data_IF_305598301732
#
_entry.id   IF_305598301732
#
_cell.length_a   1.000
_cell.length_b   1.000
_cell.length_c   1.000
_cell.angle_alpha   90.00
_cell.angle_beta   90.00
_cell.angle_gamma   90.00
#
_symmetry.space_group_name_H-M   'P 1'
#
loop_
_entity.id
_entity.type
_entity.pdbx_description
1 polymer ?
#
# COMPACT_ATOMS: atom_id res chain seq x y z
N UNK A 1 -11.95 19.13 -6.40
CA UNK A 1 -13.04 18.39 -6.72
C UNK A 1 -13.22 17.70 -5.07
N UNK A 2 -14.47 17.56 -4.29
CA UNK A 2 -14.92 17.47 -2.99
C UNK A 2 -14.45 16.20 -2.11
N UNK A 3 -14.62 15.05 -3.34
CA UNK A 3 -14.02 13.77 -2.37
C UNK A 3 -12.76 13.48 -2.26
N UNK A 4 -11.33 14.39 -3.20
CA UNK A 4 -10.44 14.36 -3.08
C UNK A 4 -9.65 14.79 -1.89
N UNK A 5 -10.56 16.48 -1.95
CA UNK A 5 -9.88 17.08 -0.18
C UNK A 5 -10.60 16.00 1.20
N UNK A 6 -11.55 15.67 0.87
CA UNK A 6 -11.83 15.14 1.88
C UNK A 6 -11.01 13.64 2.75
N UNK A 7 -10.44 12.93 1.71
CA UNK A 7 -9.77 11.76 1.72
C UNK A 7 -8.30 11.99 1.78
N UNK A 8 -7.99 13.42 1.34
CA UNK A 8 -6.61 13.92 1.84
C UNK A 8 -6.52 14.46 3.15
N UNK A 9 -7.81 14.92 3.68
CA UNK A 9 -7.73 15.45 5.53
C UNK A 9 -7.41 13.79 6.14
N UNK A 10 -8.42 12.87 5.85
CA UNK A 10 -8.88 11.58 6.12
C UNK A 10 -7.30 11.07 6.59
N UNK A 11 -6.61 10.67 5.21
CA UNK A 11 -5.30 10.11 5.37
C UNK A 11 -4.31 10.99 6.25
N UNK A 12 -4.41 12.71 6.07
CA UNK A 12 -3.33 12.80 7.04
C UNK A 12 -3.58 12.50 8.43
N UNK A 13 -4.78 12.00 9.02
CA UNK A 13 -5.07 12.18 10.18
C UNK A 13 -4.30 10.65 11.14
N UNK A 14 -3.83 10.17 9.72
CA UNK A 14 -3.67 8.21 10.32
C UNK A 14 -1.77 8.83 10.44
N UNK A 15 -1.33 7.86 11.42
CA UNK A 15 -0.04 7.82 12.14
C UNK A 15 0.67 7.05 10.73
N UNK A 16 0.39 6.83 9.62
CA UNK A 16 1.44 6.13 8.55
C UNK A 16 2.73 6.80 8.98
N UNK A 17 3.80 5.73 8.63
CA UNK A 17 5.09 5.73 8.75
C UNK A 17 5.90 5.20 7.99
N UNK A 18 5.52 4.62 6.96
CA UNK A 18 6.04 4.00 5.95
C UNK A 18 5.52 3.69 4.74
N UNK A 19 5.88 4.01 3.64
CA UNK A 19 5.38 4.02 2.59
C UNK A 19 6.28 3.72 0.96
N UNK A 20 5.37 2.90 0.22
CA UNK A 20 6.36 2.56 -1.23
C UNK A 20 5.33 2.25 -2.49
N UNK A 21 5.96 2.01 -3.50
CA UNK A 21 5.55 1.85 -4.93
C UNK A 21 5.88 0.38 -5.16
N UNK A 22 4.60 -0.45 -5.56
CA UNK A 22 4.62 -1.65 -5.67
C UNK A 22 4.48 -2.11 -7.24
N UNK A 23 5.38 -2.77 -7.98
CA UNK A 23 4.62 -2.98 -9.34
C UNK A 23 5.27 -4.50 -9.83
N UNK A 24 4.38 -5.26 -10.82
CA UNK A 24 4.72 -6.92 -10.66
C UNK A 24 5.63 -6.06 -12.04
N UNK A 25 6.08 -8.05 -12.02
CA UNK A 25 7.42 -7.93 -13.04
C UNK A 25 6.46 -7.92 -14.55
N UNK A 26 5.40 -8.08 -14.67
CA UNK A 26 5.01 -8.32 -16.22
C UNK A 26 3.75 -7.01 -16.26
N UNK A 27 3.06 -6.65 -17.41
CA UNK A 27 2.59 -6.03 -17.39
C UNK A 27 1.15 -6.61 -16.66
N UNK A 28 0.65 -5.82 -15.63
CA UNK A 28 -0.36 -6.30 -14.78
C UNK A 28 -1.83 -5.22 -15.07
N UNK A 29 -2.81 -5.62 -15.19
CA UNK A 29 -4.32 -5.11 -15.18
C UNK A 29 -4.52 -4.82 -13.23
N UNK A 30 -5.23 -3.71 -13.64
CA UNK A 30 -5.18 -2.95 -12.58
C UNK A 30 -6.42 -4.09 -11.02
N UNK A 31 -6.58 -4.86 -11.77
CA UNK A 31 -7.75 -6.34 -10.83
C UNK A 31 -6.60 -6.77 -10.16
N UNK A 32 -5.51 -7.37 -11.35
CA UNK A 32 -4.41 -8.41 -10.64
C UNK A 32 -4.24 -7.56 -9.52
N UNK A 33 -3.25 -6.48 -10.15
CA UNK A 33 -2.76 -5.90 -9.14
C UNK A 33 -3.63 -5.69 -7.76
N UNK A 34 -4.76 -5.11 -7.57
CA UNK A 34 -5.71 -5.04 -6.74
C UNK A 34 -5.38 -6.28 -5.69
N UNK A 35 -5.32 -7.79 -6.61
CA UNK A 35 -5.55 -9.00 -5.87
C UNK A 35 -4.06 -9.11 -5.04
N UNK A 36 -3.08 -8.72 -5.94
CA UNK A 36 -1.73 -8.59 -5.53
C UNK A 36 -1.45 -7.73 -3.76
N UNK A 37 -2.08 -6.83 -4.16
CA UNK A 37 -2.49 -6.06 -2.84
C UNK A 37 -3.12 -6.28 -1.70
N UNK A 38 -4.11 -7.00 -1.98
CA UNK A 38 -5.37 -7.70 -0.67
C UNK A 38 -4.35 -9.26 -0.18
N UNK A 39 -3.60 -9.87 -1.34
CA UNK A 39 -2.40 -10.97 -0.55
C UNK A 39 -1.35 -10.36 -0.23
N UNK A 40 -0.80 -9.73 -0.51
CA UNK A 40 0.42 -8.99 0.13
C UNK A 40 -0.10 -8.66 1.42
N UNK A 41 -0.95 -7.63 2.26
CA UNK A 41 -1.48 -7.47 3.11
C UNK A 41 -1.91 -8.28 4.08
N UNK A 42 -2.41 -9.55 3.71
CA UNK A 42 -2.71 -10.74 4.30
C UNK A 42 -1.79 -11.38 4.90
N UNK A 43 -0.61 -11.55 4.27
CA UNK A 43 0.64 -11.93 4.51
C UNK A 43 0.96 -11.26 5.23
N UNK A 44 1.06 -9.73 5.49
CA UNK A 44 1.54 -8.89 6.30
C UNK A 44 0.50 -9.39 7.80
N UNK A 45 -0.52 -9.51 7.97
CA UNK A 45 -1.20 -9.07 8.64
C UNK A 45 -1.15 -10.52 9.72
N UNK A 46 -1.16 -11.45 8.97
CA UNK A 46 -0.93 -12.88 9.37
C UNK A 46 0.51 -13.00 9.98
N UNK A 47 1.89 -12.67 10.18
CA UNK A 47 2.92 -12.54 10.29
C UNK A 47 2.66 -11.36 11.66
N UNK A 48 2.30 -10.36 11.47
CA UNK A 48 2.00 -9.57 12.79
C UNK A 48 1.15 -9.55 13.93
N UNK A 49 -0.01 -10.47 12.95
CA UNK A 49 -0.64 -10.62 14.63
C UNK A 49 -1.26 -11.93 14.79
N UNK A 50 -0.83 -13.07 13.42
CA UNK A 50 -0.84 -14.38 13.30
C UNK A 50 -2.77 -14.76 13.82
N UNK A 51 -3.10 -15.41 14.37
CA UNK A 51 -4.18 -15.82 14.75
C UNK A 51 -5.59 -14.83 14.98
N UNK A 52 -4.72 -13.81 15.44
CA UNK A 52 -5.60 -12.82 15.77
C UNK A 52 -6.37 -11.77 14.37
N UNK A 53 -5.99 -11.66 13.56
CA UNK A 53 -6.08 -11.28 12.46
C UNK A 53 -7.26 -12.16 11.70
N UNK A 54 -7.21 -13.36 11.65
CA UNK A 54 -8.60 -14.10 11.20
C UNK A 54 -9.18 -14.06 12.18
N UNK A 55 -9.52 -14.11 13.45
CA UNK A 55 -10.49 -14.41 14.82
C UNK A 55 -11.08 -13.23 15.23
N UNK A 56 -10.45 -12.07 15.24
CA UNK A 56 -10.83 -10.59 15.48
C UNK A 56 -9.93 -9.68 14.73
N UNK A 57 -9.60 -9.86 13.33
CA UNK A 57 -10.16 -8.84 12.20
C UNK A 57 -8.92 -7.71 12.77
N UNK A 58 -7.93 -7.99 13.78
CA UNK A 58 -6.65 -7.04 14.04
C UNK A 58 -6.17 -6.80 12.81
N UNK A 59 -5.88 -5.91 12.30
CA UNK A 59 -4.94 -5.53 11.19
C UNK A 59 -3.90 -4.67 11.18
N UNK A 60 -3.28 -4.43 10.40
CA UNK A 60 -2.04 -3.08 10.30
C UNK A 60 -3.08 -2.09 9.71
N UNK A 61 -2.96 -0.73 10.44
CA UNK A 61 -3.65 0.48 9.11
C UNK A 61 -2.61 0.41 7.95
N UNK A 62 -3.24 0.26 6.56
CA UNK A 62 -2.74 0.20 5.63
C UNK A 62 -3.79 1.34 4.56
N UNK A 63 -2.96 2.19 3.81
CA UNK A 63 -3.86 3.05 2.58
C UNK A 63 -3.31 2.32 1.28
N UNK A 64 -4.01 1.99 0.28
CA UNK A 64 -3.26 1.97 -1.48
C UNK A 64 -3.79 2.35 -2.03
N UNK A 65 -3.57 2.51 -3.37
CA UNK A 65 -4.14 3.45 -4.33
C UNK A 65 -3.01 2.99 -5.58
N UNK A 66 -3.92 2.64 -6.76
CA UNK A 66 -3.65 2.45 -7.93
C UNK A 66 -2.79 3.65 -8.87
N UNK A 67 -1.80 3.75 -9.97
CA UNK A 67 -1.37 4.46 -10.69
C UNK A 67 -0.98 3.99 -12.21
N UNK A 68 -1.87 4.42 -13.13
CA UNK A 68 -1.93 4.05 -14.44
C UNK A 68 -0.48 4.68 -14.71
N UNK A 69 0.93 3.83 -15.51
CA UNK A 69 1.94 4.36 -16.14
C UNK A 69 1.80 4.66 -17.57
N UNK A 70 2.52 5.45 -18.37
CA UNK A 70 2.50 5.83 -19.75
C UNK A 70 2.00 5.09 -20.52
N UNK A 71 3.25 3.64 -20.06
CA UNK A 71 3.05 2.28 -20.87
C UNK A 71 2.04 1.69 -20.89
N UNK A 72 1.09 2.09 -19.91
CA UNK A 72 -0.60 0.85 -19.97
C UNK A 72 -0.28 0.35 -18.72
N UNK A 73 0.65 -0.01 -17.88
CA UNK A 73 0.86 -0.44 -17.01
C UNK A 73 0.39 -0.17 -15.65
N UNK A 74 0.25 -0.62 -14.75
CA UNK A 74 -0.41 0.26 -13.25
C UNK A 74 0.64 -0.39 -12.19
N UNK A 75 1.31 0.46 -11.17
CA UNK A 75 1.78 0.20 -9.51
C UNK A 75 0.86 0.75 -9.05
N UNK A 76 1.20 -0.10 -7.76
CA UNK A 76 0.30 0.24 -6.08
C UNK A 76 1.42 1.30 -5.87
N UNK A 77 0.98 2.38 -5.18
CA UNK A 77 1.74 3.04 -3.79
C UNK A 77 0.70 2.69 -2.97
N UNK A 78 1.73 2.54 -1.52
CA UNK A 78 0.84 2.12 -0.35
C UNK A 78 1.41 3.35 0.74
N UNK A 79 0.61 2.92 1.98
CA UNK A 79 1.35 3.32 3.16
C UNK A 79 0.56 3.12 4.31
N UNK A 80 1.43 2.83 5.26
CA UNK A 80 1.07 1.86 6.61
C UNK A 80 1.67 2.46 7.72
N UNK A 81 0.74 2.68 8.73
CA UNK A 81 1.40 2.49 10.12
C UNK A 81 2.54 1.62 9.99
N UNK A 82 3.53 1.86 11.00
CA UNK A 82 4.88 0.87 11.76
C UNK A 82 4.03 -0.26 12.93
N UNK A 83 4.23 -1.68 12.66
CA UNK A 83 4.11 -2.43 13.88
C UNK A 83 5.37 -1.84 15.13
N UNK A 84 4.58 -2.07 16.52
CA UNK A 84 4.84 -1.19 17.39
C UNK A 84 6.56 -2.22 17.84
N UNK A 85 6.26 -3.56 17.57
CA UNK A 85 7.81 -3.91 17.88
C UNK A 85 8.93 -4.32 17.32
N UNK A 86 8.50 -3.63 15.98
CA UNK A 86 9.63 -3.02 15.16
C UNK A 86 10.14 -1.88 14.90
N UNK A 87 11.46 -1.79 14.41
CA UNK A 87 12.20 -0.61 14.08
C UNK A 87 11.51 -0.31 12.81
N UNK A 88 11.51 0.98 12.32
CA UNK A 88 11.28 0.98 10.99
C UNK A 88 12.37 0.59 9.87
N UNK A 89 13.50 0.26 10.08
CA UNK A 89 14.01 -0.44 9.03
C UNK A 89 14.09 -1.92 9.36
N UNK A 90 13.59 -2.18 10.45
CA UNK A 90 12.93 -3.55 10.31
C UNK A 90 11.31 -4.38 9.70
N UNK A 91 10.84 -3.10 9.70
CA UNK A 91 9.35 -3.20 9.35
C UNK A 91 9.12 -3.02 7.92
N UNK A 92 10.54 -2.07 6.83
CA UNK A 92 10.52 -2.15 5.90
C UNK A 92 10.98 -3.09 5.42
N UNK A 93 12.18 -3.99 6.30
CA UNK A 93 12.94 -4.94 5.39
C UNK A 93 11.57 -6.14 5.29
N UNK A 94 10.54 -6.32 6.49
CA UNK A 94 9.80 -7.32 6.22
C UNK A 94 8.93 -7.19 5.09
N UNK A 95 7.65 -5.67 4.82
CA UNK A 95 7.33 -5.96 3.94
C UNK A 95 8.33 -6.13 2.55
N UNK A 96 9.77 -5.88 2.16
CA UNK A 96 10.21 -6.31 0.59
C UNK A 96 10.24 -7.74 0.73
N UNK A 97 10.75 -8.32 1.99
CA UNK A 97 10.91 -9.69 1.85
C UNK A 97 9.27 -10.14 1.92
N UNK A 98 8.56 -10.02 2.66
CA UNK A 98 6.74 -10.50 1.79
C UNK A 98 6.65 -9.97 0.31
N UNK A 99 6.91 -9.05 0.03
CA UNK A 99 6.43 -8.78 -1.48
C UNK A 99 7.39 -9.66 -2.34
N UNK A 100 8.77 -9.85 -2.02
CA UNK A 100 9.98 -10.17 -2.82
C UNK A 100 9.09 -12.14 -3.11
N UNK A 101 9.15 -12.42 -2.09
CA UNK A 101 8.65 -13.90 -1.07
C UNK A 101 7.43 -14.32 -1.17
N UNK A 102 6.40 -13.85 -1.02
CA UNK A 102 5.11 -14.30 -1.11
C UNK A 102 4.31 -14.05 -1.94
N UNK A 103 4.45 -12.97 -3.00
CA UNK A 103 3.33 -12.48 -3.68
C UNK A 103 4.03 -13.29 -5.38
N UNK A 104 3.35 -13.83 -5.81
CA UNK A 104 3.35 -14.73 -6.96
C UNK A 104 3.29 -13.14 -8.27
N UNK A 105 4.86 -13.42 -8.75
CA UNK A 105 5.03 -12.29 -10.15
C UNK A 105 5.19 -11.01 -9.56
N UNK A 106 5.48 -10.78 -7.92
CA UNK A 106 6.24 -9.44 -7.92
C UNK A 106 7.80 -9.06 -8.40
N UNK A 107 7.87 -7.40 -8.62
CA UNK A 107 8.82 -7.20 -9.40
C UNK A 107 8.92 -6.22 -8.69
N UNK A 108 9.40 -4.49 -9.42
CA UNK A 108 9.98 -3.84 -8.21
C UNK A 108 9.42 -2.91 -7.17
N UNK A 109 10.01 -2.74 -6.74
CA UNK A 109 9.75 -2.24 -5.51
C UNK A 109 10.23 -1.27 -4.59
N UNK A 110 9.87 -0.37 -4.03
CA UNK A 110 11.07 0.99 -3.17
C UNK A 110 9.90 1.31 -2.03
N UNK A 111 10.52 0.87 -0.91
CA UNK A 111 9.78 0.76 0.32
C UNK A 111 10.59 1.70 1.68
N UNK A 112 10.19 2.80 1.78
CA UNK A 112 10.91 3.97 2.68
C UNK A 112 9.52 4.34 3.39
N UNK A 113 11.32 4.62 5.02
CA UNK A 113 9.84 5.81 5.57
C UNK A 113 9.42 7.21 5.13
N UNK A 114 7.93 7.24 6.01
CA UNK A 114 7.70 8.56 5.09
C UNK A 114 8.59 9.66 5.92
N UNK A 115 8.92 10.50 5.28
CA UNK A 115 9.65 12.18 6.05
C UNK A 115 8.68 13.51 5.83
N UNK A 116 7.81 13.27 5.03
CA UNK A 116 7.00 14.23 4.86
C UNK A 116 5.54 13.92 4.16
N UNK A 117 4.61 13.70 4.91
CA UNK A 117 3.29 13.23 4.97
C UNK A 117 2.38 13.56 3.83
N UNK A 118 2.54 15.11 3.21
CA UNK A 118 1.51 15.34 2.85
C UNK A 118 2.07 15.21 1.22
N UNK A 119 3.21 14.92 1.18
CA UNK A 119 3.63 15.23 0.02
C UNK A 119 3.74 13.33 -0.70
N UNK A 120 3.89 12.22 0.27
CA UNK A 120 3.05 10.96 -0.17
C UNK A 120 1.96 10.74 -0.01
N UNK A 121 0.84 11.68 0.55
CA UNK A 121 -0.32 11.37 0.06
C UNK A 121 -1.04 12.39 -1.21
N UNK A 122 -0.13 13.14 -1.54
CA UNK A 122 -0.34 13.80 -2.83
C UNK A 122 -0.03 12.94 -3.80
N UNK A 123 1.31 12.16 -3.99
CA UNK A 123 1.70 11.05 -4.47
C UNK A 123 0.51 10.31 -4.64
N UNK A 124 0.05 9.67 -3.66
CA UNK A 124 -0.85 8.40 -3.57
C UNK A 124 -2.02 8.39 -4.41
N UNK A 125 -2.77 10.14 -4.05
CA UNK A 125 -3.71 10.65 -4.70
C UNK A 125 -3.56 11.04 -6.15
N UNK A 126 -2.66 10.58 -6.86
CA UNK A 126 -1.83 11.15 -8.25
C UNK A 126 -3.46 11.29 -9.30
N UNK A 127 -3.76 9.72 -9.31
CA UNK A 127 -4.96 9.54 -10.26
C UNK A 127 -6.51 9.92 -9.69
N UNK A 128 -5.89 10.08 -8.39
CA UNK A 128 -7.55 10.01 -7.76
C UNK A 128 -8.34 11.19 -8.24
N UNK A 129 -7.74 12.32 -8.56
CA UNK A 129 -8.11 13.36 -9.33
C UNK A 129 -9.29 12.70 -10.38
N UNK A 130 -8.33 12.01 -11.22
CA UNK A 130 -8.93 12.17 -12.62
C UNK A 130 -9.76 10.84 -12.79
N UNK A 131 -9.25 10.02 -11.99
CA UNK A 131 -10.15 8.50 -12.10
C UNK A 131 -10.95 8.22 -10.68
N UNK A 132 -10.81 8.78 -9.73
CA UNK A 132 -11.87 8.67 -8.66
C UNK A 132 -11.75 7.74 -7.90
N UNK A 133 -12.55 6.54 -7.63
CA UNK A 133 -12.83 5.58 -6.60
C UNK A 133 -11.64 4.65 -6.89
N UNK A 134 -12.21 4.31 -8.35
CA UNK A 134 -11.11 3.76 -9.37
C UNK A 134 -9.75 3.39 -9.26
N UNK A 135 -9.44 4.24 -8.44
CA UNK A 135 -7.99 4.51 -7.81
C UNK A 135 -7.52 3.77 -6.92
N UNK A 136 -8.24 3.53 -6.04
CA UNK A 136 -8.77 2.64 -4.67
C UNK A 136 -8.27 1.51 -4.97
N UNK A 137 -7.57 1.06 -3.71
CA UNK A 137 -7.30 -0.18 -4.01
C UNK A 137 -7.50 -0.56 -2.13
N UNK A 138 -8.85 -1.02 -2.40
CA UNK A 138 -9.09 -1.58 -1.32
C UNK A 138 -8.38 -3.13 -0.54
N UNK A 139 -8.16 -3.36 0.70
CA UNK A 139 -7.61 -4.69 0.59
C UNK A 139 -8.68 -5.11 2.13
#
# INVERSE_FOLDING_TARGET
MKGYNELKDWQCKKNHKVWGTLTMRSLATKEELTRANKHFFNCVNRILFGNQYKRKGIQIDAFSTLQQMANGNWHLHFSTEKADEYSIEEYIRLLTQIWRNKVKGSGRYEVEEIKNKEAVITYQLHDYYKLGNDTLALS
#
